data_IF_006247543912
#
_entry.id   IF_006247543912
#
_cell.length_a   1.000
_cell.length_b   1.000
_cell.length_c   1.000
_cell.angle_alpha   90.00
_cell.angle_beta   90.00
_cell.angle_gamma   90.00
#
_symmetry.space_group_name_H-M   'P 1'
#
loop_
_entity.id
_entity.type
_entity.pdbx_description
1 polymer ?
#
# COMPACT_ATOMS: atom_id res chain seq x y z
N UNK A 1 -5.36 18.98 10.00
CA UNK A 1 -4.44 18.99 11.13
C UNK A 1 -3.48 18.47 10.91
N UNK A 2 -2.10 19.48 10.98
CA UNK A 2 -0.90 18.89 10.81
C UNK A 2 -0.40 18.18 11.83
N UNK A 3 -0.14 16.80 11.75
CA UNK A 3 0.34 16.18 12.57
C UNK A 3 1.61 15.73 12.91
N UNK A 4 2.01 16.53 13.80
CA UNK A 4 3.55 16.31 14.49
C UNK A 4 3.49 15.89 16.08
N UNK A 5 4.25 14.35 15.27
CA UNK A 5 4.35 13.48 15.47
C UNK A 5 5.83 13.67 16.80
N UNK A 6 5.50 12.76 18.06
CA UNK A 6 6.84 12.66 18.58
C UNK A 6 7.81 11.84 18.72
N UNK A 7 8.87 11.74 18.76
CA UNK A 7 9.74 10.04 18.11
C UNK A 7 8.90 8.88 18.81
N UNK A 8 8.34 9.48 20.11
CA UNK A 8 7.92 7.92 20.70
C UNK A 8 6.93 7.30 20.49
N UNK A 9 6.02 8.14 19.86
CA UNK A 9 4.56 7.96 18.94
C UNK A 9 4.98 6.87 17.77
N UNK A 10 5.99 7.46 17.37
CA UNK A 10 6.91 6.90 15.68
C UNK A 10 6.91 5.39 16.20
N UNK A 11 7.96 5.51 16.90
CA UNK A 11 8.42 4.08 17.22
C UNK A 11 7.73 2.61 17.56
N UNK A 12 6.13 3.44 18.46
CA UNK A 12 5.06 2.65 18.40
C UNK A 12 4.89 2.05 17.41
N UNK A 13 4.40 3.08 16.34
CA UNK A 13 3.66 2.32 15.20
C UNK A 13 4.69 1.59 14.34
N UNK A 14 5.93 2.08 14.43
CA UNK A 14 6.46 1.17 13.49
C UNK A 14 6.74 -0.36 14.23
N UNK A 15 6.89 -0.68 14.94
CA UNK A 15 6.75 -1.77 16.11
C UNK A 15 5.67 -2.58 15.36
N UNK A 16 4.34 -1.96 15.34
CA UNK A 16 3.01 -2.07 15.40
C UNK A 16 2.86 -2.63 14.01
N UNK A 17 3.46 -1.80 12.77
CA UNK A 17 3.13 -2.10 11.55
C UNK A 17 4.45 -3.48 11.72
N UNK A 18 5.67 -3.53 11.78
CA UNK A 18 6.41 -4.75 11.70
C UNK A 18 5.67 -5.87 12.58
N UNK A 19 4.91 -5.94 13.32
CA UNK A 19 4.35 -7.12 13.74
C UNK A 19 2.90 -7.33 12.99
N UNK A 20 2.72 -6.25 12.63
CA UNK A 20 1.51 -6.57 11.22
C UNK A 20 2.05 -7.49 9.94
N UNK A 21 3.23 -6.90 9.68
CA UNK A 21 3.77 -7.81 8.36
C UNK A 21 4.24 -8.83 8.46
N UNK A 22 4.87 -8.96 10.09
CA UNK A 22 5.11 -10.55 10.36
C UNK A 22 4.11 -11.23 10.36
N UNK A 23 3.45 -11.33 11.46
CA UNK A 23 2.13 -11.57 11.83
C UNK A 23 1.22 -12.69 9.85
N UNK A 24 1.11 -11.07 9.23
CA UNK A 24 0.68 -11.82 8.02
C UNK A 24 1.46 -12.59 7.16
N UNK A 25 2.88 -12.27 6.91
CA UNK A 25 3.63 -13.20 6.51
C UNK A 25 3.16 -14.65 6.71
N UNK A 26 3.25 -15.25 8.31
CA UNK A 26 3.65 -16.24 8.70
C UNK A 26 1.61 -17.33 8.81
N UNK A 27 1.00 -15.90 8.73
CA UNK A 27 -0.20 -16.61 8.15
C UNK A 27 -0.54 -17.44 6.56
N UNK A 28 0.10 -16.50 5.87
CA UNK A 28 0.12 -16.91 4.16
C UNK A 28 0.79 -18.39 3.94
N UNK A 29 1.33 -18.84 4.75
CA UNK A 29 1.40 -20.69 4.66
C UNK A 29 0.20 -21.61 4.97
N UNK A 30 -0.89 -20.66 5.71
CA UNK A 30 -2.42 -21.63 5.54
C UNK A 30 -3.33 -20.81 5.54
N UNK A 31 -2.92 -20.30 3.81
CA UNK A 31 -4.25 -19.10 3.30
C UNK A 31 -4.38 -19.47 2.01
N UNK A 32 -5.44 -19.31 1.42
CA UNK A 32 -5.31 -19.33 -0.34
C UNK A 32 -4.39 -18.24 -0.59
N UNK A 33 -3.77 -18.83 -1.86
CA UNK A 33 -2.61 -18.03 -2.61
C UNK A 33 -3.25 -16.35 -2.59
N UNK A 34 -4.53 -16.15 -3.34
CA UNK A 34 -5.15 -15.33 -3.32
C UNK A 34 -4.86 -13.83 -2.69
N UNK A 35 -4.49 -14.44 -0.51
CA UNK A 35 -4.72 -14.13 -0.24
C UNK A 35 -3.44 -12.92 0.18
N UNK A 36 -2.00 -13.36 -0.60
CA UNK A 36 -0.56 -12.92 -1.10
C UNK A 36 -0.42 -11.76 -1.36
N UNK A 37 -1.00 -11.09 -2.78
CA UNK A 37 -1.48 -9.90 -3.14
C UNK A 37 -2.58 -8.99 -2.12
N UNK A 38 -3.71 -9.86 -1.47
CA UNK A 38 -4.29 -8.28 -0.50
C UNK A 38 -3.53 -7.86 -0.04
N UNK A 39 -2.33 -8.89 1.20
CA UNK A 39 -2.01 -8.92 2.13
C UNK A 39 -0.88 -7.90 1.90
N UNK A 40 -0.01 -7.92 0.48
CA UNK A 40 0.77 -6.79 0.28
C UNK A 40 0.32 -5.87 0.16
N UNK A 41 -1.07 -5.27 -0.11
CA UNK A 41 -2.18 -4.26 -0.63
C UNK A 41 -2.34 -3.24 0.69
N UNK A 42 -2.45 -4.55 1.23
CA UNK A 42 -2.50 -4.23 3.06
C UNK A 42 -1.54 -3.23 3.64
N UNK A 43 -0.41 -3.88 3.01
CA UNK A 43 0.55 -3.78 3.86
C UNK A 43 1.09 -2.42 3.70
N UNK A 44 1.57 -2.19 1.86
CA UNK A 44 1.58 -0.86 1.72
C UNK A 44 0.54 0.25 1.92
N UNK A 45 -0.81 -0.24 2.11
CA UNK A 45 -1.59 0.96 2.80
C UNK A 45 -1.04 1.78 4.17
N UNK A 46 -0.59 0.52 5.23
CA UNK A 46 -0.22 0.54 6.18
C UNK A 46 1.15 1.63 5.96
N UNK A 47 1.91 1.34 5.53
CA UNK A 47 3.19 2.18 5.44
C UNK A 47 3.05 3.37 5.07
N UNK A 48 1.79 3.77 3.50
CA UNK A 48 1.66 4.66 3.61
C UNK A 48 0.77 5.71 4.66
N UNK A 49 0.07 5.08 5.50
CA UNK A 49 -0.34 6.01 7.01
C UNK A 49 0.63 6.44 7.88
N UNK A 50 1.75 5.61 7.55
CA UNK A 50 2.76 5.64 8.22
C UNK A 50 3.81 7.13 8.17
N UNK A 51 4.43 6.93 6.51
CA UNK A 51 4.71 7.88 6.17
C UNK A 51 3.11 9.39 6.06
N UNK A 52 2.50 9.22 5.98
CA UNK A 52 1.51 10.44 6.06
C UNK A 52 1.66 10.87 7.37
N UNK A 53 1.37 9.78 8.34
CA UNK A 53 1.67 10.83 9.97
C UNK A 53 3.00 11.20 10.13
N UNK A 54 3.92 11.03 9.99
CA UNK A 54 5.26 11.27 9.14
C UNK A 54 5.37 12.81 8.49
N UNK A 55 4.39 12.92 7.81
CA UNK A 55 4.39 14.66 6.93
C UNK A 55 4.71 14.15 5.55
N UNK A 56 4.94 13.33 5.25
CA UNK A 56 5.55 12.09 4.04
C UNK A 56 4.31 12.00 3.14
N UNK A 57 3.32 12.68 2.03
CA UNK A 57 2.34 12.31 1.48
C UNK A 57 2.63 12.74 -0.04
N UNK A 58 2.55 11.98 -1.37
CA UNK A 58 2.10 11.94 -2.67
C UNK A 58 0.78 11.74 -2.87
N UNK A 59 0.40 12.90 -4.00
CA UNK A 59 -0.39 12.45 -4.34
C UNK A 59 -0.69 10.90 -5.41
N UNK A 60 0.73 11.31 -6.27
CA UNK A 60 0.40 10.12 -7.13
C UNK A 60 0.57 8.84 -6.61
N UNK A 61 1.33 8.57 -5.45
CA UNK A 61 0.72 7.21 -4.61
C UNK A 61 -0.63 7.09 -4.20
N UNK A 62 -1.45 8.46 -3.91
CA UNK A 62 -2.87 8.33 -3.48
C UNK A 62 -3.77 7.91 -4.45
N UNK A 63 -3.31 8.36 -5.81
CA UNK A 63 -3.98 7.94 -6.84
C UNK A 63 -3.77 6.60 -7.60
N UNK A 64 -2.51 6.39 -7.85
CA UNK A 64 -2.62 5.00 -7.37
C UNK A 64 -3.24 4.00 -6.48
N UNK A 65 -3.41 4.19 -5.49
CA UNK A 65 -3.91 3.59 -4.27
C UNK A 65 -5.41 3.70 -4.10
N UNK A 66 -5.95 4.61 -5.00
CA UNK A 66 -7.49 4.84 -5.12
C UNK A 66 -8.11 3.28 -6.05
N UNK A 67 -7.21 2.77 -6.85
CA UNK A 67 -7.90 1.76 -8.09
C UNK A 67 -7.46 0.25 -7.04
N UNK A 68 -6.73 -0.23 -5.66
CA UNK A 68 -6.54 -0.88 -5.39
C UNK A 68 -7.48 -0.87 -4.28
N UNK A 69 -7.88 0.32 -3.75
CA UNK A 69 -9.09 0.21 -2.53
C UNK A 69 -10.06 -0.34 -3.09
N UNK A 70 -10.58 0.24 -4.19
CA UNK A 70 -12.22 0.07 -4.80
C UNK A 70 -11.99 -1.31 -5.58
N UNK A 71 -11.14 -2.02 -5.58
CA UNK A 71 -11.06 -3.87 -5.84
C UNK A 71 -11.28 -4.58 -4.71
N UNK A 72 -10.97 -4.02 -3.62
CA UNK A 72 -10.90 -5.02 -2.62
C UNK A 72 -11.65 -5.65 -2.20
N UNK A 73 -13.28 -5.57 -2.06
CA UNK A 73 -14.54 -5.77 -1.50
C UNK A 73 -14.58 -7.15 -3.12
N UNK A 74 -13.80 -7.31 -3.71
CA UNK A 74 -14.02 -8.01 -4.96
C UNK A 74 -13.19 -8.95 -5.17
N UNK A 75 -11.53 -9.14 -4.64
CA UNK A 75 -10.72 -9.47 -4.78
C UNK A 75 -10.13 -11.11 -4.70
N UNK A 76 -11.71 -11.30 -3.52
CA UNK A 76 -11.49 -12.70 -3.53
C UNK A 76 -12.95 -13.06 -4.58
N UNK A 77 -13.42 -12.71 -5.19
CA UNK A 77 -14.67 -13.24 -5.73
C UNK A 77 -14.58 -13.05 -7.34
N UNK A 78 -13.48 -12.06 -7.50
CA UNK A 78 -13.03 -11.64 -9.27
C UNK A 78 -11.65 -11.75 -8.74
N UNK A 79 -10.70 -12.59 -9.02
CA UNK A 79 -9.25 -12.27 -8.78
C UNK A 79 -8.22 -11.81 -9.84
N UNK A 80 -9.23 -11.57 -11.12
CA UNK A 80 -8.73 -11.14 -12.72
C UNK A 80 -9.10 -9.53 -12.43
N UNK A 81 -10.36 -9.35 -12.09
CA UNK A 81 -10.39 -7.98 -11.84
C UNK A 81 -9.53 -6.71 -10.72
N UNK A 82 -9.22 -7.82 -9.78
CA UNK A 82 -8.02 -7.45 -8.43
C UNK A 82 -6.72 -7.23 -9.45
N UNK A 83 -6.42 -7.97 -10.16
CA UNK A 83 -4.93 -8.02 -11.16
C UNK A 83 -4.96 -6.74 -11.85
N UNK A 84 -6.13 -6.32 -12.70
CA UNK A 84 -6.06 -5.75 -13.55
C UNK A 84 -6.27 -3.92 -12.73
N UNK A 85 -6.72 -3.79 -11.49
CA UNK A 85 -6.69 -2.93 -10.28
C UNK A 85 -5.27 -2.57 -10.45
N UNK A 86 -4.79 -3.69 -9.71
CA UNK A 86 -2.92 -3.41 -9.44
C UNK A 86 -2.18 -3.08 -10.85
N UNK A 87 -2.62 -3.64 -12.07
CA UNK A 87 -2.13 -2.73 -13.23
C UNK A 87 -2.46 -1.57 -13.55
N UNK A 88 -3.36 -0.95 -13.26
CA UNK A 88 -3.89 0.45 -13.32
C UNK A 88 -3.14 1.45 -12.32
N UNK A 89 -3.03 0.37 -10.74
CA UNK A 89 -2.00 1.74 -9.92
C UNK A 89 -0.32 1.32 -10.35
N UNK A 90 0.23 0.49 -11.11
CA UNK A 90 1.03 0.02 -11.52
C UNK A 90 1.15 1.00 -12.56
N UNK A 91 0.55 1.36 -13.28
CA UNK A 91 0.96 2.19 -14.70
C UNK A 91 0.53 4.11 -14.30
N UNK A 92 -0.09 3.66 -13.42
CA UNK A 92 -0.08 5.48 -12.70
C UNK A 92 1.21 5.42 -12.12
N UNK A 93 1.96 4.59 -11.28
CA UNK A 93 3.33 4.75 -11.21
C UNK A 93 3.96 4.94 -11.88
N UNK A 94 4.03 4.34 -12.75
CA UNK A 94 5.27 4.32 -13.75
C UNK A 94 5.09 5.65 -14.55
N UNK A 95 4.22 6.17 -15.20
CA UNK A 95 3.97 7.33 -15.82
C UNK A 95 4.36 8.30 -15.35
N UNK A 96 4.25 8.52 -14.01
CA UNK A 96 4.22 9.69 -13.17
C UNK A 96 6.06 9.89 -12.96
N UNK A 97 7.15 8.46 -12.99
CA UNK A 97 8.05 8.06 -13.27
C UNK A 97 8.68 8.86 -14.60
N UNK A 98 8.06 8.51 -15.51
CA UNK A 98 8.47 8.41 -17.20
C UNK A 98 8.45 10.30 -17.01
N UNK A 99 7.12 11.12 -16.56
CA UNK A 99 7.08 12.57 -16.46
C UNK A 99 7.92 13.26 -15.75
N UNK A 100 9.06 12.70 -14.80
CA UNK A 100 9.70 13.06 -13.98
C UNK A 100 11.09 13.13 -14.77
N UNK A 101 11.29 12.44 -15.62
CA UNK A 101 12.29 12.55 -16.08
C UNK A 101 12.68 13.77 -17.08
N UNK A 102 13.38 14.72 -17.05
CA UNK A 102 13.99 15.94 -18.08
C UNK A 102 14.41 15.28 -19.04
N UNK A 103 14.71 15.79 -20.13
CA UNK A 103 15.53 15.39 -21.20
C UNK A 103 16.91 15.09 -20.65
N UNK A 104 17.63 13.80 -20.93
CA UNK A 104 19.09 13.49 -20.77
C UNK A 104 19.89 14.72 -22.07
#
# INVERSE_FOLDING_TARGET
>A
METNLQAGDMRERMLDFAAYVLTSARALYREPHSYGPMRLADTLEKGLELLQAAGIRDETVEQAMAAVRESRPVAMTDPEGFAEALDRAIAVLVQATLEVKPEA
#
